data_IF_695112069298
#
_entry.id   IF_695112069298
#
_cell.length_a   1.000
_cell.length_b   1.000
_cell.length_c   1.000
_cell.angle_alpha   90.00
_cell.angle_beta   90.00
_cell.angle_gamma   90.00
#
_symmetry.space_group_name_H-M   'P 1'
#
loop_
_entity.id
_entity.type
_entity.pdbx_description
1 polymer ?
#
# COMPACT_ATOMS: atom_id res chain seq x y z
N UNK A 1 55.47 -10.04 6.29
CA UNK A 1 55.32 -9.68 7.31
C UNK A 1 53.59 -8.83 7.14
N UNK A 2 52.87 -10.40 8.01
CA UNK A 2 52.00 -10.02 9.16
C UNK A 2 51.34 -8.95 9.17
N UNK A 3 49.83 -9.66 8.87
CA UNK A 3 48.59 -9.46 9.92
C UNK A 3 48.29 -8.42 10.34
N UNK A 4 46.74 -8.06 10.30
CA UNK A 4 45.65 -9.05 11.27
C UNK A 4 44.16 -7.88 10.48
N UNK A 5 43.89 -8.13 9.95
CA UNK A 5 42.45 -9.29 10.65
C UNK A 5 41.44 -8.79 11.60
N UNK A 6 40.36 -7.58 11.62
CA UNK A 6 39.39 -8.01 12.35
C UNK A 6 38.07 -8.70 11.66
N UNK A 7 37.95 -9.65 11.63
CA UNK A 7 36.17 -10.29 11.59
C UNK A 7 35.56 -10.25 12.54
N UNK A 8 34.36 -9.06 12.34
CA UNK A 8 33.38 -8.81 13.40
C UNK A 8 31.99 -9.10 12.62
N UNK A 9 31.71 -10.25 12.45
CA UNK A 9 30.07 -11.34 12.16
C UNK A 9 28.75 -10.29 12.92
N UNK A 10 27.63 -10.14 11.96
CA UNK A 10 26.32 -9.70 12.64
C UNK A 10 25.40 -10.53 11.67
N UNK A 11 25.55 -11.62 11.70
CA UNK A 11 24.42 -12.52 11.51
C UNK A 11 23.05 -11.84 11.39
N UNK A 12 22.12 -12.01 10.48
CA UNK A 12 20.87 -13.15 10.84
C UNK A 12 19.45 -12.13 11.86
N UNK A 13 19.24 -11.09 10.57
CA UNK A 13 17.32 -10.81 11.12
C UNK A 13 16.70 -11.30 10.46
N UNK A 14 16.10 -12.21 10.92
CA UNK A 14 15.21 -13.20 10.15
C UNK A 14 13.74 -11.72 9.46
N UNK A 15 13.32 -11.77 8.94
CA UNK A 15 12.00 -10.86 8.04
C UNK A 15 10.77 -11.69 9.17
N UNK A 16 10.10 -10.32 9.84
CA UNK A 16 9.19 -10.49 10.63
C UNK A 16 8.41 -11.43 10.59
N UNK A 17 7.90 -12.77 11.14
CA UNK A 17 6.91 -13.57 10.76
C UNK A 17 5.34 -13.42 10.92
N UNK A 18 4.84 -13.15 10.26
CA UNK A 18 3.07 -12.80 10.14
C UNK A 18 2.42 -14.31 10.93
N UNK A 19 2.18 -14.05 12.07
CA UNK A 19 1.39 -15.25 12.41
C UNK A 19 -0.09 -15.32 11.32
N UNK A 20 -0.15 -16.67 10.75
CA UNK A 20 -1.63 -17.12 10.06
C UNK A 20 -2.50 -17.28 11.43
N UNK A 21 -3.54 -17.47 11.72
CA UNK A 21 -4.44 -17.85 12.94
C UNK A 21 -4.55 -19.61 11.99
N UNK A 22 -4.11 -20.35 12.75
CA UNK A 22 -5.00 -21.62 12.89
C UNK A 22 -5.88 -21.94 12.73
N UNK A 23 -6.38 -23.43 11.80
CA UNK A 23 -7.34 -23.95 11.36
C UNK A 23 -8.16 -24.17 13.02
N UNK A 24 -9.63 -24.21 12.39
CA UNK A 24 -10.23 -25.20 13.96
C UNK A 24 -11.46 -26.18 12.50
N UNK A 25 -10.98 -27.42 12.69
CA UNK A 25 -11.80 -28.51 12.15
C UNK A 25 -13.16 -28.71 13.29
N UNK A 26 -14.22 -28.89 13.01
CA UNK A 26 -14.91 -29.10 13.86
C UNK A 26 -16.69 -28.86 12.55
N UNK A 27 -17.29 -30.27 12.78
CA UNK A 27 -18.47 -31.24 11.95
C UNK A 27 -19.62 -30.66 12.21
N UNK A 28 -20.06 -30.51 10.89
CA UNK A 28 -21.90 -30.97 11.00
C UNK A 28 -23.05 -30.63 11.57
N UNK A 29 -23.65 -29.42 11.05
CA UNK A 29 -25.21 -29.71 11.08
C UNK A 29 -25.89 -28.68 9.65
N UNK A 30 -27.24 -29.43 9.39
CA UNK A 30 -27.14 -28.99 8.32
C UNK A 30 -28.45 -28.14 7.36
N UNK A 31 -28.97 -28.31 6.15
CA UNK A 31 -29.23 -26.82 5.98
C UNK A 31 -30.98 -26.52 6.13
N UNK A 32 -31.23 -25.38 6.51
CA UNK A 32 -32.53 -24.61 6.60
C UNK A 32 -33.11 -23.55 6.03
N UNK A 33 -33.96 -23.67 4.91
CA UNK A 33 -34.37 -22.90 4.40
C UNK A 33 -34.99 -21.60 4.10
N UNK A 34 -35.20 -20.03 3.49
CA UNK A 34 -35.85 -19.12 3.91
C UNK A 34 -34.60 -17.63 4.49
N UNK A 35 -34.79 -16.77 4.04
CA UNK A 35 -35.89 -15.80 3.02
C UNK A 35 -34.63 -14.76 2.17
N UNK A 36 -34.95 -14.41 1.13
CA UNK A 36 -34.20 -13.62 0.39
C UNK A 36 -34.73 -12.09 0.49
N UNK A 37 -35.00 -11.63 1.32
CA UNK A 37 -34.87 -10.52 1.60
C UNK A 37 -34.93 -9.37 2.87
N UNK A 38 -34.03 -8.29 2.59
CA UNK A 38 -33.30 -6.90 3.32
C UNK A 38 -32.27 -7.39 3.70
N UNK A 39 -31.34 -6.41 2.96
CA UNK A 39 -32.27 -4.50 2.61
C UNK A 39 -30.94 -4.13 1.64
N UNK A 40 -31.34 -3.35 0.47
CA UNK A 40 -30.25 -2.95 -0.49
C UNK A 40 -29.68 -1.85 0.59
N UNK A 41 -28.37 -1.73 0.84
CA UNK A 41 -27.56 -0.15 1.49
C UNK A 41 -27.31 0.28 -0.18
N UNK A 42 -28.10 1.26 -0.21
CA UNK A 42 -27.80 2.48 -1.07
C UNK A 42 -26.69 3.26 -0.59
N UNK A 43 -25.91 2.54 -2.12
CA UNK A 43 -24.71 3.09 -2.31
C UNK A 43 -24.64 4.35 -2.17
N UNK A 44 -24.44 4.99 -1.32
CA UNK A 44 -24.12 6.53 -1.06
C UNK A 44 -22.31 6.10 -1.70
N UNK A 45 -22.39 7.52 -2.66
CA UNK A 45 -21.73 7.36 -3.38
C UNK A 45 -20.00 7.51 -2.78
N UNK A 46 -18.98 7.10 -1.89
CA UNK A 46 -17.97 7.31 -1.13
C UNK A 46 -17.44 8.61 -1.86
N UNK A 47 -17.31 9.62 -1.63
CA UNK A 47 -16.48 10.84 -1.82
C UNK A 47 -15.26 10.53 -0.18
N UNK A 48 -13.80 11.05 -1.49
CA UNK A 48 -12.67 11.19 -0.20
C UNK A 48 -11.63 10.26 -0.88
N UNK A 49 -10.77 9.49 -0.19
CA UNK A 49 -9.96 8.77 0.15
C UNK A 49 -10.69 7.35 -0.79
N UNK A 50 -11.27 6.87 -0.02
CA UNK A 50 -12.16 5.31 -0.39
C UNK A 50 -12.26 5.09 -1.84
N UNK A 51 -13.04 6.02 -2.48
CA UNK A 51 -13.51 6.30 -3.62
C UNK A 51 -11.79 6.29 -4.75
N UNK A 52 -10.93 6.81 -4.42
CA UNK A 52 -9.89 7.02 -5.06
C UNK A 52 -8.89 5.58 -4.83
N UNK A 53 -8.98 4.62 -3.53
CA UNK A 53 -8.64 3.41 -4.15
C UNK A 53 -9.48 2.49 -4.42
N UNK A 54 -10.97 2.26 -4.69
CA UNK A 54 -11.72 2.05 -5.27
C UNK A 54 -11.05 1.81 -6.62
N UNK A 55 -11.25 3.19 -7.40
CA UNK A 55 -10.89 3.05 -8.87
C UNK A 55 -9.28 2.51 -8.76
N UNK A 56 -8.82 2.57 -8.04
CA UNK A 56 -7.10 2.06 -8.30
C UNK A 56 -7.01 1.01 -8.31
N UNK A 57 -7.80 0.09 -7.17
CA UNK A 57 -7.94 -1.70 -7.59
C UNK A 57 -8.49 -1.64 -8.44
N UNK A 58 -9.70 -1.34 -8.81
CA UNK A 58 -10.22 -2.14 -10.26
C UNK A 58 -9.24 -1.96 -11.60
N UNK A 59 -8.10 -0.99 -11.11
CA UNK A 59 -7.04 -0.33 -12.37
C UNK A 59 -6.27 -1.23 -12.69
N UNK A 60 -5.84 -1.93 -11.56
CA UNK A 60 -4.66 -3.46 -11.87
C UNK A 60 -4.85 -4.26 -11.79
N UNK A 61 -4.29 -5.49 -11.87
CA UNK A 61 -4.38 -6.48 -12.10
C UNK A 61 -4.79 -7.43 -10.66
N UNK A 62 -5.07 -8.85 -10.78
CA UNK A 62 -6.09 -9.90 -10.05
C UNK A 62 -5.27 -10.48 -9.53
N UNK A 63 -4.14 -10.48 -9.64
CA UNK A 63 -2.54 -11.54 -8.82
C UNK A 63 -2.83 -10.57 -7.59
N UNK A 64 -3.20 -9.80 -7.32
CA UNK A 64 -3.10 -9.02 -5.90
C UNK A 64 -3.89 -9.65 -4.78
N UNK A 65 -3.60 -9.48 -3.67
CA UNK A 65 -4.63 -9.84 -2.91
C UNK A 65 -4.54 -7.79 -2.19
N UNK A 66 -5.90 -7.74 -1.68
CA UNK A 66 -6.19 -6.49 -1.20
C UNK A 66 -6.52 -6.36 0.11
N UNK A 67 -6.07 -5.99 1.24
CA UNK A 67 -5.95 -5.04 2.25
C UNK A 67 -5.35 -3.57 2.24
N UNK A 68 -6.52 -2.95 2.91
CA UNK A 68 -7.36 -1.74 3.80
C UNK A 68 -6.48 -1.37 5.12
N UNK A 69 -6.22 -0.33 5.50
CA UNK A 69 -6.39 0.36 7.05
C UNK A 69 -4.76 -0.65 7.84
N UNK A 70 -3.80 -0.49 6.63
CA UNK A 70 -3.25 -1.87 7.61
C UNK A 70 -2.18 -0.97 8.31
N UNK A 71 -2.21 -1.45 9.79
CA UNK A 71 -0.94 -1.16 10.57
C UNK A 71 0.73 -0.81 10.36
N UNK A 72 0.79 -0.05 10.47
CA UNK A 72 2.19 0.40 10.47
C UNK A 72 3.37 0.07 11.09
N UNK A 73 2.80 -0.88 12.20
CA UNK A 73 2.92 -1.47 13.13
C UNK A 73 2.56 -2.50 13.84
N UNK A 74 2.89 -3.37 14.58
CA UNK A 74 2.16 -4.31 15.58
C UNK A 74 2.03 -3.74 16.79
N UNK A 75 2.43 -2.96 17.24
CA UNK A 75 2.59 -2.33 18.70
C UNK A 75 0.66 -1.12 18.62
N UNK A 76 0.45 -1.70 19.54
CA UNK A 76 -0.80 -0.80 19.62
C UNK A 76 -1.15 0.21 19.86
N UNK A 77 0.07 0.95 19.93
CA UNK A 77 -0.54 2.63 20.80
C UNK A 77 0.17 3.45 19.28
N UNK A 78 0.77 2.35 18.26
CA UNK A 78 1.16 3.51 16.82
C UNK A 78 -0.48 3.18 15.97
N UNK A 79 -0.85 4.39 16.19
CA UNK A 79 -2.14 4.93 15.48
C UNK A 79 -1.63 4.95 14.31
N UNK A 80 -0.29 4.76 13.49
CA UNK A 80 -0.65 4.89 12.00
C UNK A 80 -0.90 3.84 10.99
N UNK A 81 -1.72 3.51 9.93
CA UNK A 81 -1.87 2.94 9.16
C UNK A 81 -1.24 3.81 7.94
N UNK A 82 -0.92 2.39 6.58
CA UNK A 82 -1.02 2.36 5.32
C UNK A 82 -2.43 2.16 4.84
N UNK A 83 -3.33 3.49 3.90
CA UNK A 83 -4.65 3.37 3.30
C UNK A 83 -5.04 2.10 2.95
N UNK A 84 -4.10 1.20 1.53
CA UNK A 84 -4.04 0.14 1.39
C UNK A 84 -3.15 -0.54 1.26
N UNK A 85 -2.23 -1.67 0.82
CA UNK A 85 -1.62 -3.10 1.25
C UNK A 85 -1.85 -3.84 -0.39
N UNK A 86 -1.07 -3.90 -1.40
CA UNK A 86 -0.81 -4.65 -2.25
C UNK A 86 -0.49 -6.05 -1.51
N UNK A 87 -0.27 -7.20 -1.80
CA UNK A 87 0.19 -8.42 -1.36
C UNK A 87 0.60 -9.15 -2.23
N UNK A 88 1.07 -9.63 -3.12
CA UNK A 88 1.33 -10.95 -3.75
C UNK A 88 2.93 -11.76 -3.08
N UNK A 89 3.04 -12.51 -2.66
CA UNK A 89 3.90 -13.18 -1.81
C UNK A 89 5.26 -13.49 -2.95
N UNK A 90 7.00 -12.96 -2.60
CA UNK A 90 6.89 -12.37 -1.26
C UNK A 90 6.98 -11.19 -1.54
N UNK A 91 6.42 -10.27 -2.49
CA UNK A 91 6.19 -8.54 -2.31
C UNK A 91 4.88 -8.19 -2.12
N UNK A 92 5.59 -6.88 -1.53
CA UNK A 92 4.49 -6.02 -0.47
C UNK A 92 4.33 -4.62 -1.47
N UNK A 93 3.77 -3.97 -1.44
CA UNK A 93 3.50 -2.49 -1.69
C UNK A 93 2.45 -1.88 -1.02
N UNK A 94 3.04 -0.76 -0.63
CA UNK A 94 1.88 0.40 0.28
C UNK A 94 1.19 1.56 -0.76
N UNK A 95 -0.26 1.87 -0.51
CA UNK A 95 -0.88 2.54 -0.71
C UNK A 95 -1.38 3.78 -0.08
N UNK A 96 -1.40 4.96 -1.00
CA UNK A 96 -1.43 6.29 0.19
C UNK A 96 -2.23 7.02 -1.28
N UNK A 97 -3.63 7.07 -0.54
CA UNK A 97 -4.75 7.77 -1.37
C UNK A 97 -5.14 9.28 -1.08
N UNK A 98 -4.06 10.32 -1.82
CA UNK A 98 -4.34 11.67 -1.45
C UNK A 98 -5.15 12.24 -2.59
N UNK A 99 -6.56 12.50 -2.24
CA UNK A 99 -7.60 13.15 -3.03
C UNK A 99 -7.12 15.13 -3.22
N UNK A 100 -6.11 15.89 -2.56
CA UNK A 100 -5.56 16.57 -2.47
C UNK A 100 -4.08 17.37 -2.00
N UNK A 101 -3.37 17.30 -2.51
CA UNK A 101 -2.24 17.73 -1.99
C UNK A 101 -2.38 19.24 -1.41
N UNK A 102 -2.23 19.88 -0.35
CA UNK A 102 -1.83 21.19 0.04
C UNK A 102 -0.72 21.39 0.01
N UNK A 103 0.31 20.22 0.76
CA UNK A 103 1.66 20.84 1.12
C UNK A 103 3.03 19.51 0.67
N UNK A 104 3.51 19.14 -0.41
CA UNK A 104 4.16 18.11 -1.05
C UNK A 104 5.09 17.75 -0.22
N UNK A 105 5.76 18.47 0.88
CA UNK A 105 6.92 18.05 1.47
C UNK A 105 6.58 17.54 2.78
N UNK A 106 5.16 17.95 3.13
CA UNK A 106 4.80 17.32 4.53
C UNK A 106 3.83 16.15 3.90
N UNK A 107 3.47 15.83 2.71
CA UNK A 107 2.95 14.68 2.29
C UNK A 107 3.79 13.51 2.00
N UNK A 108 4.82 13.86 1.25
CA UNK A 108 6.50 13.05 1.11
C UNK A 108 6.60 12.50 2.39
N UNK A 109 7.10 13.42 3.34
CA UNK A 109 7.85 13.13 4.51
C UNK A 109 6.74 11.53 5.51
N UNK A 110 5.51 12.58 4.93
CA UNK A 110 4.64 11.77 5.98
C UNK A 110 4.65 10.17 5.62
N UNK A 111 4.40 9.93 3.82
CA UNK A 111 4.47 8.39 3.52
C UNK A 111 6.05 7.69 3.39
N UNK A 112 6.84 8.57 3.77
CA UNK A 112 8.17 7.99 3.28
C UNK A 112 8.89 7.49 5.29
N UNK A 113 7.75 8.22 5.97
CA UNK A 113 7.86 7.61 7.61
C UNK A 113 6.99 6.78 7.56
N UNK A 114 5.70 6.25 7.31
CA UNK A 114 4.99 4.83 7.42
C UNK A 114 6.19 3.89 6.13
N UNK A 115 6.17 4.11 5.34
CA UNK A 115 7.18 3.40 4.73
C UNK A 115 7.90 2.63 5.35
N UNK A 116 8.94 3.18 6.20
CA UNK A 116 10.50 2.92 7.14
C UNK A 116 9.80 2.40 7.74
N UNK A 117 8.57 2.75 8.73
CA UNK A 117 8.01 2.19 9.91
C UNK A 117 7.75 0.76 9.77
N UNK A 118 6.88 0.61 8.68
CA UNK A 118 6.42 -0.61 8.09
C UNK A 118 6.99 -1.70 7.44
N UNK A 119 8.31 -1.24 7.26
CA UNK A 119 9.71 -1.60 6.53
C UNK A 119 9.30 -2.64 4.80
N UNK A 120 8.18 -1.82 4.23
CA UNK A 120 7.44 -2.13 3.14
C UNK A 120 8.87 -1.65 1.95
N UNK A 121 9.03 -2.07 1.13
CA UNK A 121 10.24 -1.99 -0.09
C UNK A 121 9.72 -0.83 -0.72
N UNK A 122 8.27 -0.75 -1.43
CA UNK A 122 7.66 0.09 -2.66
C UNK A 122 6.38 0.78 -1.85
N UNK A 123 6.15 1.89 -2.39
CA UNK A 123 5.21 3.24 -1.99
C UNK A 123 4.43 3.14 -3.16
N UNK A 124 2.95 3.13 -3.52
CA UNK A 124 2.03 3.82 -4.41
C UNK A 124 1.55 5.30 -3.64
N UNK A 125 1.63 6.16 -4.26
CA UNK A 125 1.07 7.64 -4.09
C UNK A 125 -0.27 7.59 -5.40
N UNK A 126 -1.19 7.08 -4.74
CA UNK A 126 -2.40 7.55 -5.39
C UNK A 126 -2.81 8.52 -5.50
N UNK A 127 -3.10 9.57 -6.64
CA UNK A 127 -3.61 10.62 -6.91
C UNK A 127 -4.95 11.13 -7.37
N UNK A 128 -5.95 11.67 -7.33
CA UNK A 128 -7.22 12.70 -7.97
C UNK A 128 -6.20 12.77 -9.19
N UNK A 129 -6.82 12.75 -10.25
CA UNK A 129 -6.68 12.83 -11.13
C UNK A 129 -6.97 14.93 -11.48
N UNK A 130 -6.32 15.80 -10.73
CA UNK A 130 -7.14 17.01 -10.93
C UNK A 130 -6.21 18.64 -11.35
N UNK A 131 -6.26 18.96 -12.16
CA UNK A 131 -5.69 20.52 -12.56
C UNK A 131 -4.68 20.67 -11.22
N UNK A 132 -5.54 20.57 -9.89
CA UNK A 132 -4.57 21.07 -8.72
C UNK A 132 -3.21 20.65 -8.37
N UNK A 133 -3.52 18.39 -8.40
CA UNK A 133 -2.99 17.90 -7.70
C UNK A 133 -1.64 18.15 -8.93
N UNK A 134 -2.06 17.94 -10.15
CA UNK A 134 -0.95 17.98 -11.25
C UNK A 134 0.26 19.55 -11.10
N UNK A 135 -0.68 20.32 -10.83
CA UNK A 135 0.05 21.42 -10.91
C UNK A 135 1.03 21.20 -9.24
N UNK A 136 0.74 20.96 -8.23
CA UNK A 136 1.46 20.78 -7.15
C UNK A 136 2.55 19.80 -7.48
N UNK A 137 2.42 18.31 -8.07
CA UNK A 137 3.54 17.93 -8.08
C UNK A 137 4.77 18.73 -9.24
N UNK A 138 4.29 19.63 -10.36
CA UNK A 138 5.52 19.97 -11.25
C UNK A 138 5.94 21.16 -9.76
N UNK A 139 5.24 21.73 -9.68
CA UNK A 139 5.85 22.75 -8.32
C UNK A 139 6.51 22.00 -7.48
N UNK A 140 6.11 21.35 -6.95
CA UNK A 140 7.45 20.17 -5.96
C UNK A 140 8.00 19.25 -6.44
N UNK A 141 8.34 19.39 -7.72
CA UNK A 141 9.01 18.32 -8.65
C UNK A 141 10.54 17.82 -7.71
N UNK A 142 11.66 18.86 -7.36
CA UNK A 142 12.58 18.34 -6.58
C UNK A 142 12.68 17.21 -5.53
N UNK A 143 10.98 17.29 -4.23
CA UNK A 143 11.16 16.17 -3.74
C UNK A 143 10.46 15.11 -4.19
N UNK A 144 9.42 15.65 -5.16
CA UNK A 144 8.70 14.41 -5.34
C UNK A 144 9.58 13.12 -6.41
N UNK A 145 10.37 13.72 -7.41
CA UNK A 145 11.19 12.93 -8.50
C UNK A 145 12.50 11.85 -7.27
N UNK A 146 12.97 12.48 -6.19
CA UNK A 146 14.05 11.49 -5.75
C UNK A 146 13.36 10.44 -4.86
N UNK A 147 11.74 10.81 -4.23
CA UNK A 147 11.29 9.90 -3.48
C UNK A 147 10.16 8.97 -4.50
N UNK A 148 9.32 9.33 -5.19
CA UNK A 148 8.97 8.39 -6.42
C UNK A 148 9.15 8.57 -7.69
N UNK A 149 10.57 8.08 -8.05
CA UNK A 149 10.42 8.19 -9.60
C UNK A 149 9.81 7.58 -10.78
N UNK A 150 8.89 6.68 -10.04
CA UNK A 150 8.38 5.87 -11.27
C UNK A 150 7.09 6.51 -11.86
N UNK A 151 6.87 6.75 -12.81
CA UNK A 151 5.69 7.51 -13.61
C UNK A 151 4.52 6.80 -13.93
N UNK A 152 3.52 7.65 -13.66
CA UNK A 152 2.18 6.44 -13.91
C UNK A 152 2.13 5.15 -15.25
N UNK A 153 2.75 5.79 -16.08
CA UNK A 153 2.14 4.68 -17.20
C UNK A 153 2.78 3.49 -16.90
N UNK A 154 4.45 3.63 -16.40
CA UNK A 154 5.69 2.47 -16.09
C UNK A 154 4.91 1.38 -14.81
N UNK A 155 4.15 2.24 -13.90
CA UNK A 155 3.61 1.84 -12.31
C UNK A 155 2.44 1.05 -13.59
N UNK A 156 1.80 1.52 -13.50
CA UNK A 156 0.71 0.89 -14.10
C UNK A 156 0.50 -0.61 -14.61
N UNK A 157 1.66 -0.16 -15.90
CA UNK A 157 2.13 -1.60 -16.73
C UNK A 157 2.60 -2.60 -15.45
N UNK A 158 3.30 -2.04 -14.80
CA UNK A 158 4.00 -3.40 -14.01
C UNK A 158 3.19 -3.99 -12.50
N UNK A 159 2.29 -3.28 -12.19
CA UNK A 159 0.79 -3.17 -11.24
C UNK A 159 0.08 -4.24 -12.03
N UNK A 160 -0.13 -4.37 -13.21
CA UNK A 160 -1.26 -4.67 -13.90
C UNK A 160 -1.02 -6.24 -14.30
N UNK A 161 1.04 -6.51 -14.69
CA UNK A 161 1.08 -7.33 -14.75
C UNK A 161 1.47 -8.72 -13.54
N UNK A 162 1.09 -8.08 -12.05
CA UNK A 162 1.54 -8.49 -11.18
C UNK A 162 2.85 -8.33 -10.27
N UNK A 163 3.82 -7.60 -10.93
CA UNK A 163 4.94 -7.13 -10.66
C UNK A 163 5.10 -6.17 -9.90
N UNK A 164 5.71 -6.72 -9.10
CA UNK A 164 6.84 -5.70 -7.93
C UNK A 164 7.14 -4.71 -8.65
N UNK A 165 6.44 -3.14 -8.03
CA UNK A 165 7.20 -2.09 -8.60
C UNK A 165 8.83 -2.00 -8.75
N UNK A 166 9.51 -1.38 -9.66
CA UNK A 166 11.05 -0.98 -9.76
C UNK A 166 10.96 -0.15 -8.29
N UNK A 167 10.48 0.93 -8.66
CA UNK A 167 10.40 1.83 -7.53
C UNK A 167 9.42 2.43 -7.11
N UNK A 168 9.49 3.36 -6.14
CA UNK A 168 8.25 3.99 -5.74
C UNK A 168 7.80 5.03 -6.71
N UNK A 169 6.34 4.71 -6.86
CA UNK A 169 5.72 5.20 -8.25
C UNK A 169 4.36 6.38 -7.34
N UNK A 170 3.93 7.26 -8.68
CA UNK A 170 2.78 8.24 -8.70
C UNK A 170 1.36 7.33 -9.61
N UNK A 171 0.62 7.00 -9.15
CA UNK A 171 -0.69 6.84 -10.18
C UNK A 171 -1.64 8.10 -10.03
N UNK A 172 -2.24 8.30 -11.45
CA UNK A 172 -3.35 9.53 -11.01
C UNK A 172 -4.46 8.27 -11.48
N UNK A 173 -6.05 8.37 -10.93
CA UNK A 173 -7.44 7.73 -10.99
C UNK A 173 -7.95 9.12 -10.98
#
# INVERSE_FOLDING_TARGET
>A
MLSSAHRRDREGRAPGRWLHPAGADGSGRRPGSADPRVSGGIAAARRGPARLLERFRASIGDAWTWRTEVPVSPDALERRAIDAMLVRPPHRVGVEAVTRILDVQAQIRSILLKQSVAQIPRMVLVLADTRHNRSALVDGAPTISPAFPLAHRALMRELRLGQLPSANGIAFV
#
